data_IF_586230631119
#
_entry.id   IF_586230631119
#
_cell.length_a   1.000
_cell.length_b   1.000
_cell.length_c   1.000
_cell.angle_alpha   90.00
_cell.angle_beta   90.00
_cell.angle_gamma   90.00
#
_symmetry.space_group_name_H-M   'P 1'
#
loop_
_entity.id
_entity.type
_entity.pdbx_description
1 polymer ?
#
# COMPACT_ATOMS: atom_id res chain seq x y z
N UNK A 1 81.95 -26.97 8.76
CA UNK A 1 80.97 -26.28 7.97
C UNK A 1 81.00 -26.38 6.79
N UNK A 2 79.59 -27.30 6.63
CA UNK A 2 79.00 -26.80 5.20
C UNK A 2 79.89 -27.12 3.58
N UNK A 3 79.43 -27.72 3.04
CA UNK A 3 79.24 -27.72 1.37
C UNK A 3 79.24 -28.79 0.62
N UNK A 4 77.93 -29.14 -0.09
CA UNK A 4 77.96 -30.14 -1.24
C UNK A 4 76.84 -30.66 -1.63
N UNK A 5 75.36 -30.18 -1.99
CA UNK A 5 75.28 -30.07 -3.55
C UNK A 5 75.18 -31.09 -4.57
N UNK A 6 74.07 -31.80 -4.46
CA UNK A 6 73.82 -32.23 -6.08
C UNK A 6 73.87 -34.05 -6.27
N UNK A 7 72.80 -34.41 -6.18
CA UNK A 7 71.77 -35.37 -7.08
C UNK A 7 72.21 -36.79 -7.33
N UNK A 8 70.94 -37.89 -7.55
CA UNK A 8 71.09 -38.88 -8.35
C UNK A 8 71.15 -39.86 -7.36
N UNK A 9 70.63 -41.33 -7.27
CA UNK A 9 69.23 -42.06 -7.97
C UNK A 9 68.42 -42.62 -6.84
N UNK A 10 67.13 -42.84 -7.30
CA UNK A 10 66.04 -43.79 -6.49
C UNK A 10 65.54 -44.39 -7.46
N UNK A 11 65.55 -45.57 -8.32
CA UNK A 11 64.89 -46.41 -9.14
C UNK A 11 63.60 -46.83 -8.81
N UNK A 12 62.75 -45.83 -9.31
CA UNK A 12 60.88 -46.32 -8.91
C UNK A 12 60.58 -47.31 -10.20
N UNK A 13 60.76 -48.41 -9.62
CA UNK A 13 59.97 -49.46 -10.80
C UNK A 13 58.95 -49.05 -10.52
N UNK A 14 57.69 -48.58 -11.11
CA UNK A 14 56.73 -48.35 -11.66
C UNK A 14 55.94 -49.58 -12.33
N UNK A 15 55.20 -50.22 -12.32
CA UNK A 15 54.71 -51.31 -12.27
C UNK A 15 53.16 -50.19 -12.70
N UNK A 16 52.75 -50.27 -14.23
CA UNK A 16 52.08 -49.34 -14.61
C UNK A 16 50.68 -50.65 -15.05
N UNK A 17 49.67 -50.50 -13.63
CA UNK A 17 48.68 -51.36 -14.07
C UNK A 17 47.64 -50.03 -15.09
N UNK A 18 47.07 -50.25 -15.95
CA UNK A 18 46.24 -49.60 -16.65
C UNK A 18 44.86 -49.86 -16.34
N UNK A 19 44.59 -50.56 -15.30
CA UNK A 19 42.85 -50.85 -14.72
C UNK A 19 42.80 -49.75 -13.45
N UNK A 20 43.56 -48.78 -13.50
CA UNK A 20 43.23 -48.02 -11.52
C UNK A 20 42.66 -46.89 -11.85
N UNK A 21 43.02 -46.46 -13.76
CA UNK A 21 42.21 -45.09 -14.08
C UNK A 21 40.59 -45.43 -14.28
N UNK A 22 40.35 -46.68 -14.47
CA UNK A 22 39.05 -46.99 -15.11
C UNK A 22 38.06 -47.38 -13.70
N UNK A 23 39.10 -48.24 -13.08
CA UNK A 23 38.32 -48.66 -11.79
C UNK A 23 38.07 -47.27 -11.06
N UNK A 24 38.60 -46.02 -10.76
CA UNK A 24 38.87 -44.97 -10.30
C UNK A 24 37.35 -44.34 -10.64
N UNK A 25 37.51 -44.14 -12.09
CA UNK A 25 36.16 -43.47 -12.58
C UNK A 25 35.14 -44.00 -12.34
N UNK A 26 35.13 -45.34 -12.80
CA UNK A 26 33.70 -46.69 -12.21
C UNK A 26 33.06 -46.17 -10.74
N UNK A 27 33.98 -46.38 -9.64
CA UNK A 27 33.89 -46.00 -8.45
C UNK A 27 33.13 -44.46 -7.88
N UNK A 28 33.93 -43.33 -8.71
CA UNK A 28 32.99 -42.26 -8.39
C UNK A 28 31.95 -42.12 -9.44
N UNK A 29 31.41 -42.72 -10.29
CA UNK A 29 30.43 -42.60 -11.00
C UNK A 29 29.14 -43.73 -10.13
N UNK A 30 29.77 -44.78 -9.49
CA UNK A 30 28.51 -45.00 -8.48
C UNK A 30 28.55 -44.39 -7.44
N UNK A 31 29.33 -43.63 -6.66
CA UNK A 31 29.01 -42.54 -5.87
C UNK A 31 28.52 -41.29 -5.99
N UNK A 32 28.37 -40.77 -7.14
CA UNK A 32 27.59 -39.93 -7.87
C UNK A 32 26.19 -40.23 -7.99
N UNK A 33 25.96 -41.69 -9.14
CA UNK A 33 24.24 -42.07 -8.58
C UNK A 33 24.33 -41.83 -7.53
N UNK A 34 24.71 -42.81 -6.18
CA UNK A 34 24.18 -42.69 -5.05
C UNK A 34 23.77 -41.40 -4.69
N UNK A 35 24.98 -40.68 -4.58
CA UNK A 35 24.28 -39.50 -3.90
C UNK A 35 23.27 -39.04 -4.79
N UNK A 36 22.60 -38.70 -5.96
CA UNK A 36 21.57 -38.59 -6.71
C UNK A 36 20.54 -39.12 -6.33
N UNK A 37 20.28 -40.79 -6.14
CA UNK A 37 19.12 -41.34 -5.39
C UNK A 37 19.28 -41.23 -4.39
N UNK A 38 20.31 -40.68 -2.95
CA UNK A 38 19.96 -40.44 -1.67
C UNK A 38 18.88 -39.01 -1.88
N UNK A 39 19.71 -37.71 -2.80
CA UNK A 39 18.75 -36.90 -2.55
C UNK A 39 17.12 -36.65 -3.11
N UNK A 40 16.65 -37.55 -3.98
CA UNK A 40 15.98 -38.02 -4.66
C UNK A 40 14.76 -38.82 -4.15
N UNK A 41 15.10 -39.76 -2.73
CA UNK A 41 14.17 -40.59 -2.41
C UNK A 41 14.46 -39.59 -0.48
N UNK A 42 15.38 -39.30 -0.18
CA UNK A 42 15.25 -38.36 1.29
C UNK A 42 14.40 -36.97 0.98
N UNK A 43 14.01 -36.27 -0.40
CA UNK A 43 13.08 -35.19 -0.31
C UNK A 43 11.92 -35.80 -1.74
N UNK A 44 11.37 -36.21 -0.99
CA UNK A 44 9.67 -35.77 -1.25
C UNK A 44 8.69 -35.61 -0.24
N UNK A 45 9.09 -34.76 0.47
CA UNK A 45 7.51 -34.19 0.97
C UNK A 45 7.05 -33.57 0.30
N UNK A 46 6.31 -34.34 -0.88
CA UNK A 46 4.94 -33.70 -1.79
C UNK A 46 3.77 -33.93 -0.65
N UNK A 47 3.51 -32.19 0.13
CA UNK A 47 2.69 -32.03 0.88
C UNK A 47 1.35 -32.71 -0.11
N UNK A 48 0.64 -33.20 0.95
CA UNK A 48 -0.58 -34.18 0.03
C UNK A 48 -1.61 -33.10 -0.67
N UNK A 49 -2.11 -33.51 -1.73
CA UNK A 49 -3.09 -32.30 -2.15
C UNK A 49 -4.48 -32.26 -1.33
N UNK A 50 -4.74 -31.34 -0.91
CA UNK A 50 -5.23 -30.67 -0.34
C UNK A 50 -6.98 -31.20 -0.51
N UNK A 51 -7.35 -32.01 0.19
CA UNK A 51 -8.67 -32.83 0.20
C UNK A 51 -9.71 -31.71 0.24
N UNK A 52 -10.45 -31.43 -0.89
CA UNK A 52 -11.44 -30.37 -1.00
C UNK A 52 -12.48 -30.91 -0.42
N UNK A 53 -13.07 -30.74 1.12
CA UNK A 53 -14.24 -31.20 1.77
C UNK A 53 -14.88 -29.98 1.63
N UNK A 54 -15.95 -30.25 0.65
CA UNK A 54 -16.81 -28.79 0.56
C UNK A 54 -17.42 -29.00 1.53
N UNK A 55 -17.39 -28.00 2.51
CA UNK A 55 -18.15 -27.46 3.41
C UNK A 55 -19.88 -27.49 3.31
N UNK A 56 -20.52 -28.11 4.30
CA UNK A 56 -22.06 -28.04 3.20
C UNK A 56 -22.73 -26.20 3.71
N UNK A 57 -22.56 -26.02 2.24
CA UNK A 57 -23.33 -24.44 1.68
C UNK A 57 -24.25 -24.15 3.00
N UNK A 58 -23.85 -23.27 3.95
CA UNK A 58 -25.40 -22.96 4.61
C UNK A 58 -26.05 -21.76 3.07
N UNK A 59 -26.93 -22.29 3.33
CA UNK A 59 -28.04 -21.63 2.24
C UNK A 59 -29.32 -20.36 2.83
N UNK A 60 -28.50 -19.19 2.86
CA UNK A 60 -28.70 -18.04 3.20
C UNK A 60 -29.95 -17.73 2.41
N UNK A 61 -31.06 -17.60 3.01
CA UNK A 61 -32.12 -16.87 2.42
C UNK A 61 -32.05 -16.07 1.20
N UNK A 62 -32.16 -15.96 -0.05
CA UNK A 62 -31.90 -14.79 -0.98
C UNK A 62 -32.44 -13.53 0.03
N UNK A 63 -32.26 -12.64 0.30
CA UNK A 63 -32.50 -11.35 0.90
C UNK A 63 -32.74 -10.23 -0.50
N UNK A 64 -32.35 -10.94 -1.08
CA UNK A 64 -31.84 -9.47 -2.41
C UNK A 64 -33.20 -9.83 -3.35
N UNK A 65 -34.34 -10.15 -3.22
CA UNK A 65 -35.30 -10.43 -3.97
C UNK A 65 -36.30 -9.76 -2.95
N UNK A 66 -36.40 -9.93 -1.82
CA UNK A 66 -36.84 -8.75 -0.68
C UNK A 66 -36.39 -7.28 -1.20
N UNK A 67 -35.18 -7.05 -0.98
CA UNK A 67 -34.35 -5.71 -1.25
C UNK A 67 -34.57 -5.29 -2.53
N UNK A 68 -34.82 -6.25 -4.10
CA UNK A 68 -35.22 -5.62 -4.78
C UNK A 68 -36.81 -5.16 -5.12
N UNK A 69 -37.67 -5.91 -4.35
CA UNK A 69 -38.99 -5.64 -4.22
C UNK A 69 -39.43 -4.29 -3.69
N UNK A 70 -38.60 -4.38 -2.17
CA UNK A 70 -38.62 -3.01 -1.48
C UNK A 70 -38.30 -1.85 -2.28
N UNK A 71 -37.30 -1.80 -3.25
CA UNK A 71 -37.06 -0.89 -3.54
C UNK A 71 -37.61 -0.40 -5.14
N UNK A 72 -38.21 -1.42 -5.71
CA UNK A 72 -39.07 -1.27 -6.51
C UNK A 72 -40.80 -0.79 -6.08
N UNK A 73 -40.95 -1.16 -5.01
CA UNK A 73 -42.46 -0.70 -4.09
C UNK A 73 -41.82 1.07 -4.01
N UNK A 74 -41.02 1.17 -3.39
CA UNK A 74 -40.30 2.87 -2.90
C UNK A 74 -40.69 3.19 -4.26
N UNK A 75 -40.21 2.73 -5.34
CA UNK A 75 -39.53 3.73 -6.81
C UNK A 75 -40.94 3.99 -6.80
N UNK A 76 -42.15 2.54 -7.00
CA UNK A 76 -43.39 2.91 -7.19
C UNK A 76 -44.15 3.84 -6.45
N UNK A 77 -44.20 4.03 -5.43
CA UNK A 77 -44.30 4.83 -4.34
C UNK A 77 -43.66 6.35 -4.22
N UNK A 78 -42.18 6.59 -4.61
CA UNK A 78 -42.29 7.75 -4.47
C UNK A 78 -42.33 8.70 -6.53
N UNK A 79 -42.95 7.47 -7.29
CA UNK A 79 -43.20 8.02 -8.46
C UNK A 79 -44.45 9.05 -8.28
N UNK A 80 -43.90 10.54 -7.97
CA UNK A 80 -44.77 11.46 -7.86
C UNK A 80 -46.00 11.36 -8.20
N UNK A 81 -47.29 11.66 -8.19
CA UNK A 81 -48.42 12.02 -8.88
C UNK A 81 -48.33 12.87 -10.21
N UNK A 82 -48.63 12.33 -10.99
CA UNK A 82 -48.60 13.11 -12.18
C UNK A 82 -49.72 13.62 -12.56
N UNK A 83 -49.83 15.20 -12.66
CA UNK A 83 -50.79 15.94 -13.13
C UNK A 83 -51.60 16.18 -11.69
N UNK A 84 -51.26 17.08 -11.29
CA UNK A 84 -52.92 17.86 -10.52
C UNK A 84 -53.49 18.73 -11.46
N UNK A 85 -54.86 18.28 -11.68
CA UNK A 85 -55.44 18.78 -13.12
C UNK A 85 -55.87 20.66 -12.01
N UNK A 86 -55.42 21.39 -12.68
CA UNK A 86 -55.48 23.17 -12.29
C UNK A 86 -57.02 23.07 -12.99
N UNK A 87 -58.23 22.84 -12.01
CA UNK A 87 -59.53 23.62 -11.92
C UNK A 87 -58.89 25.26 -12.44
N UNK A 88 -59.75 25.49 -13.51
CA UNK A 88 -59.61 26.71 -13.78
C UNK A 88 -61.03 27.07 -13.49
N UNK A 89 -61.44 27.87 -12.71
CA UNK A 89 -62.60 28.60 -12.51
C UNK A 89 -62.77 29.81 -13.18
N UNK A 90 -62.89 29.78 -14.31
CA UNK A 90 -62.97 31.21 -15.33
C UNK A 90 -64.35 30.87 -15.87
N UNK A 91 -65.26 30.79 -15.47
CA UNK A 91 -66.74 31.33 -15.39
C UNK A 91 -67.11 31.80 -14.33
N UNK A 92 -67.71 32.56 -13.92
CA UNK A 92 -68.26 33.96 -12.63
C UNK A 92 -67.86 34.79 -12.47
N UNK A 93 -67.27 35.64 -13.36
CA UNK A 93 -66.88 37.05 -12.86
C UNK A 93 -67.41 38.05 -13.89
N UNK A 94 -68.08 38.90 -13.72
CA UNK A 94 -68.95 40.00 -14.40
C UNK A 94 -68.26 41.14 -14.98
N UNK A 95 -68.86 41.42 -16.25
CA UNK A 95 -68.22 42.62 -17.79
C UNK A 95 -67.80 43.74 -17.49
N UNK A 96 -67.23 43.72 -16.08
CA UNK A 96 -66.57 44.97 -16.12
C UNK A 96 -65.85 45.29 -15.25
N UNK A 97 -64.13 44.56 -14.97
CA UNK A 97 -62.88 44.89 -14.21
C UNK A 97 -61.78 45.90 -14.98
N UNK A 98 -61.69 47.37 -15.03
CA UNK A 98 -60.60 48.26 -14.70
C UNK A 98 -59.36 47.58 -15.52
N UNK A 99 -58.66 48.12 -16.89
CA UNK A 99 -57.14 47.56 -16.94
C UNK A 99 -56.48 47.41 -16.02
N UNK A 100 -55.63 46.24 -16.04
CA UNK A 100 -54.53 46.00 -14.89
C UNK A 100 -53.48 46.61 -15.36
N UNK A 101 -52.26 47.56 -14.41
CA UNK A 101 -51.02 47.76 -15.43
C UNK A 101 -50.05 46.57 -15.91
N UNK A 102 -49.63 47.16 -16.93
CA UNK A 102 -48.21 46.15 -17.32
C UNK A 102 -47.34 45.67 -16.38
N UNK A 103 -47.29 44.43 -16.27
CA UNK A 103 -45.80 44.13 -15.32
C UNK A 103 -45.20 43.52 -16.50
N UNK A 104 -43.98 44.11 -15.93
CA UNK A 104 -42.86 43.87 -16.82
C UNK A 104 -42.59 42.09 -17.34
N UNK A 105 -42.49 41.90 -18.50
CA UNK A 105 -42.35 40.26 -18.63
C UNK A 105 -40.59 40.23 -18.39
N UNK A 106 -40.10 39.87 -17.33
CA UNK A 106 -38.89 39.01 -17.30
C UNK A 106 -38.67 37.40 -18.06
N UNK A 107 -38.07 37.50 -19.11
CA UNK A 107 -37.43 36.92 -19.95
C UNK A 107 -36.88 35.53 -19.52
N UNK A 108 -37.72 34.49 -18.83
CA UNK A 108 -36.95 33.22 -18.79
C UNK A 108 -35.71 32.75 -19.03
N UNK A 109 -34.08 33.00 -18.68
CA UNK A 109 -33.41 32.42 -19.40
C UNK A 109 -32.84 31.43 -18.39
N UNK A 110 -32.83 29.89 -19.31
CA UNK A 110 -32.64 28.97 -18.04
C UNK A 110 -31.58 28.61 -17.82
N UNK A 111 -30.45 29.51 -18.30
CA UNK A 111 -28.74 29.48 -18.13
C UNK A 111 -28.50 30.12 -16.84
N UNK A 112 -28.81 30.60 -15.91
CA UNK A 112 -28.93 31.33 -14.52
C UNK A 112 -28.46 29.71 -13.68
N UNK A 113 -27.47 29.28 -13.36
CA UNK A 113 -26.95 27.76 -12.72
C UNK A 113 -27.36 28.48 -11.12
N UNK A 114 -28.38 27.94 -10.64
CA UNK A 114 -29.11 28.01 -9.65
C UNK A 114 -27.84 27.05 -8.36
N UNK A 115 -27.23 28.01 -7.42
CA UNK A 115 -26.06 27.25 -6.52
C UNK A 115 -26.84 26.19 -5.93
N UNK A 116 -28.53 26.44 -5.49
CA UNK A 116 -28.83 24.67 -5.10
C UNK A 116 -28.87 23.62 -5.60
N UNK A 117 -28.64 23.82 -7.23
CA UNK A 117 -28.33 22.69 -8.32
C UNK A 117 -27.51 21.93 -8.16
N UNK A 118 -26.23 22.62 -7.31
CA UNK A 118 -24.73 22.04 -7.25
C UNK A 118 -24.97 20.87 -6.09
N UNK A 119 -25.49 21.66 -5.20
CA UNK A 119 -25.82 20.69 -3.45
C UNK A 119 -26.54 19.16 -4.30
N UNK A 120 -27.21 18.94 -5.54
CA UNK A 120 -28.02 17.84 -5.57
C UNK A 120 -26.91 16.72 -5.94
N UNK A 121 -25.93 17.45 -6.68
CA UNK A 121 -24.91 16.46 -6.85
C UNK A 121 -23.66 16.06 -5.84
N UNK A 122 -23.86 16.86 -4.96
CA UNK A 122 -22.95 16.99 -3.39
C UNK A 122 -23.50 16.14 -2.44
N UNK A 123 -25.37 16.05 -2.73
CA UNK A 123 -25.77 14.81 -1.59
C UNK A 123 -25.96 13.31 -2.81
N UNK A 124 -26.09 13.40 -3.67
CA UNK A 124 -25.73 11.84 -4.71
C UNK A 124 -24.31 11.35 -4.66
N UNK A 125 -23.28 12.04 -4.08
CA UNK A 125 -21.97 11.98 -3.69
C UNK A 125 -22.15 11.61 -2.20
N UNK A 126 -22.97 11.52 -1.51
CA UNK A 126 -23.22 11.32 -0.17
C UNK A 126 -23.98 9.63 -0.25
N UNK A 127 -24.97 9.46 -1.22
CA UNK A 127 -25.86 8.51 -1.38
C UNK A 127 -24.52 7.34 -1.86
N UNK A 128 -23.62 6.71 -1.22
CA UNK A 128 -23.00 5.30 -1.76
C UNK A 128 -23.92 4.40 -3.30
N UNK A 129 -24.78 4.80 -3.83
CA UNK A 129 -25.90 4.56 -4.90
C UNK A 129 -25.17 4.35 -5.73
N UNK A 130 -24.71 5.75 -6.05
CA UNK A 130 -23.74 6.19 -7.29
C UNK A 130 -22.22 5.33 -7.97
N UNK A 131 -21.50 5.02 -6.72
CA UNK A 131 -20.23 4.12 -6.32
C UNK A 131 -20.17 2.64 -6.55
N UNK A 132 -22.02 2.23 -6.56
CA UNK A 132 -22.22 0.94 -6.48
C UNK A 132 -22.35 0.34 -7.77
N UNK A 133 -22.94 1.21 -9.07
CA UNK A 133 -23.38 1.15 -10.27
C UNK A 133 -22.09 1.23 -11.03
N UNK A 134 -21.32 1.78 -10.64
CA UNK A 134 -19.57 1.88 -11.50
C UNK A 134 -19.03 0.41 -10.94
N UNK A 135 -19.61 -0.24 -9.89
CA UNK A 135 -18.34 -1.17 -9.45
C UNK A 135 -18.41 -2.35 -10.41
N UNK A 136 -17.81 -2.57 -11.60
CA UNK A 136 -17.51 -3.94 -11.84
C UNK A 136 -16.09 -3.70 -13.03
N UNK A 137 -15.65 -2.10 -12.88
CA UNK A 137 -14.11 -2.10 -13.18
C UNK A 137 -13.41 -1.61 -11.74
N UNK A 138 -12.45 -2.44 -11.75
CA UNK A 138 -11.54 -2.19 -10.54
C UNK A 138 -10.60 -1.11 -10.92
N UNK A 139 -11.27 0.26 -10.81
CA UNK A 139 -10.49 1.26 -10.71
C UNK A 139 -9.49 1.50 -9.85
N UNK A 140 -8.00 0.99 -10.01
CA UNK A 140 -6.84 1.37 -9.21
C UNK A 140 -6.61 2.67 -8.74
N UNK A 141 -6.65 3.12 -7.21
CA UNK A 141 -6.99 4.03 -6.70
C UNK A 141 -5.55 5.10 -6.81
N UNK A 142 -5.38 5.83 -7.72
CA UNK A 142 -3.95 6.98 -7.29
C UNK A 142 -4.13 7.56 -6.40
N UNK A 143 -2.76 7.35 -5.88
CA UNK A 143 -2.56 8.03 -4.73
C UNK A 143 -1.00 8.67 -4.72
N UNK A 144 -1.25 10.14 -4.87
CA UNK A 144 -0.35 11.31 -5.35
C UNK A 144 0.29 11.63 -3.70
N UNK A 145 1.67 11.50 -3.88
CA UNK A 145 2.18 12.15 -2.43
C UNK A 145 3.55 12.42 -2.73
N UNK A 146 3.29 14.16 -2.52
CA UNK A 146 5.20 14.67 -2.77
C UNK A 146 5.48 15.09 -4.32
N UNK A 147 4.38 14.66 -4.74
CA UNK A 147 4.18 14.51 -6.54
C UNK A 147 4.98 13.30 -7.35
N UNK A 148 4.90 12.29 -6.40
CA UNK A 148 5.29 10.91 -6.92
C UNK A 148 3.41 10.10 -6.81
N UNK A 149 3.12 9.65 -8.01
CA UNK A 149 1.79 9.48 -8.31
C UNK A 149 1.81 7.75 -8.69
N UNK A 150 1.17 6.87 -7.98
CA UNK A 150 0.97 5.74 -8.29
C UNK A 150 -0.25 4.77 -7.81
N UNK A 151 -0.69 3.90 -8.84
CA UNK A 151 -2.24 3.21 -8.14
C UNK A 151 -2.08 1.66 -7.84
N UNK A 152 -2.47 1.40 -6.67
CA UNK A 152 -3.18 0.42 -6.19
C UNK A 152 -4.48 0.37 -5.29
N UNK A 153 -4.52 -0.98 -4.29
CA UNK A 153 -5.79 -1.49 -3.94
C UNK A 153 -5.63 -1.55 -2.12
N UNK A 154 -3.77 -1.63 -2.39
CA UNK A 154 -3.49 -1.95 -0.83
C UNK A 154 -2.61 -0.71 -0.62
N UNK A 155 -2.47 0.41 -0.54
CA UNK A 155 -1.46 1.62 0.05
C UNK A 155 -1.23 1.60 1.12
N UNK A 156 -0.05 1.72 1.78
CA UNK A 156 0.77 1.60 2.87
C UNK A 156 1.38 2.67 3.14
N UNK A 157 1.54 4.14 3.95
CA UNK A 157 2.54 4.73 4.48
C UNK A 157 2.97 5.10 5.13
N UNK A 158 4.30 4.65 5.46
CA UNK A 158 5.82 4.67 6.41
C UNK A 158 6.09 6.05 6.64
N UNK A 159 5.74 7.25 7.48
CA UNK A 159 6.49 8.09 8.31
C UNK A 159 7.62 8.18 8.93
N UNK A 160 8.62 9.04 9.22
CA UNK A 160 9.42 8.67 9.94
C UNK A 160 9.38 10.12 10.97
N UNK A 161 8.89 10.24 11.65
CA UNK A 161 8.56 10.91 12.92
C UNK A 161 9.26 11.65 13.94
N UNK A 162 10.99 10.77 13.48
CA UNK A 162 12.42 11.87 14.20
C UNK A 162 12.81 13.04 13.79
N UNK A 163 13.16 13.86 14.75
CA UNK A 163 13.12 15.06 15.09
C UNK A 163 14.41 15.62 14.10
N UNK A 164 15.15 14.60 13.71
CA UNK A 164 16.16 14.74 12.65
C UNK A 164 15.36 14.55 11.14
N UNK A 165 14.55 14.02 11.13
CA UNK A 165 13.42 14.57 9.75
C UNK A 165 13.10 15.69 9.69
N UNK A 166 12.30 16.04 10.78
CA UNK A 166 11.77 17.29 10.82
C UNK A 166 12.62 18.54 11.01
N UNK A 167 13.52 18.17 11.47
CA UNK A 167 14.69 19.57 11.04
C UNK A 167 15.40 19.81 9.76
N UNK A 168 15.90 18.16 8.92
CA UNK A 168 15.74 18.56 7.68
C UNK A 168 14.97 18.50 6.59
N UNK A 169 13.76 18.49 6.86
CA UNK A 169 12.46 18.86 6.05
C UNK A 169 11.92 20.36 6.10
N UNK A 170 12.11 20.96 7.73
CA UNK A 170 11.99 22.34 7.80
C UNK A 170 13.17 22.85 7.07
N UNK A 171 14.04 22.59 7.21
CA UNK A 171 15.63 23.28 6.32
C UNK A 171 15.13 22.98 4.91
N UNK A 172 14.64 21.97 4.22
CA UNK A 172 13.88 22.20 2.64
C UNK A 172 13.31 22.88 2.63
N UNK A 173 12.35 23.52 3.40
CA UNK A 173 10.97 24.84 3.15
C UNK A 173 9.81 23.86 3.41
N UNK A 174 9.92 22.40 3.93
CA UNK A 174 8.85 21.77 4.41
C UNK A 174 8.38 21.78 5.68
N UNK A 175 7.69 22.83 6.41
CA UNK A 175 6.55 22.85 7.34
C UNK A 175 6.12 21.41 7.97
N UNK A 176 5.78 21.57 9.28
CA UNK A 176 5.15 19.75 9.39
C UNK A 176 3.84 19.97 8.88
N UNK A 177 2.90 21.08 9.00
CA UNK A 177 1.64 22.20 8.77
C UNK A 177 1.75 21.07 7.28
N UNK A 178 2.50 21.74 6.16
CA UNK A 178 2.66 21.43 4.91
C UNK A 178 2.61 20.04 4.67
N UNK A 179 3.46 18.80 5.74
CA UNK A 179 3.70 17.68 5.81
C UNK A 179 2.28 17.35 6.03
N UNK A 180 1.52 17.53 7.00
CA UNK A 180 0.11 17.24 7.56
C UNK A 180 -0.62 17.15 6.61
N UNK A 181 -0.86 18.34 6.14
CA UNK A 181 -1.40 18.57 5.12
C UNK A 181 -1.51 17.95 3.67
N UNK A 182 -0.23 17.44 3.29
CA UNK A 182 0.38 16.58 2.01
C UNK A 182 -0.04 15.00 2.31
N UNK A 183 -0.16 14.66 3.58
CA UNK A 183 -0.58 13.35 3.55
C UNK A 183 -2.06 13.11 4.34
N UNK A 184 -2.54 14.56 4.40
CA UNK A 184 -4.25 14.67 4.52
C UNK A 184 -4.96 14.30 2.87
N UNK A 185 -3.96 15.20 2.42
CA UNK A 185 -4.75 15.51 0.34
C UNK A 185 -4.30 13.91 0.10
N UNK A 186 -3.31 13.05 0.36
CA UNK A 186 -3.12 12.11 -0.48
C UNK A 186 -4.10 10.99 0.32
N UNK A 187 -4.75 10.87 1.60
CA UNK A 187 -5.76 10.25 2.10
C UNK A 187 -7.38 10.37 1.76
N UNK A 188 -7.28 11.80 1.45
CA UNK A 188 -8.47 12.15 0.64
C UNK A 188 -8.84 11.62 -1.02
N UNK A 189 -7.07 12.31 -1.20
CA UNK A 189 -7.36 11.70 -3.07
C UNK A 189 -7.77 9.79 -2.85
N UNK A 190 -7.57 9.31 -2.12
CA UNK A 190 -7.60 7.45 -2.45
C UNK A 190 -9.31 7.14 -2.54
N UNK A 191 -9.70 6.25 -3.56
CA UNK A 191 -11.05 5.92 -3.79
C UNK A 191 -11.28 5.16 -2.07
N UNK A 192 -12.62 5.23 -2.05
CA UNK A 192 -13.50 4.67 -0.85
C UNK A 192 -13.21 3.06 -1.12
N UNK A 193 -12.81 2.69 -2.26
CA UNK A 193 -12.64 0.81 -2.20
C UNK A 193 -11.16 0.34 -1.73
N UNK A 194 -10.34 1.79 -1.48
CA UNK A 194 -8.84 1.28 -1.40
C UNK A 194 -8.74 0.79 0.01
N UNK A 195 -8.20 -0.03 0.04
CA UNK A 195 -7.35 -0.29 1.26
C UNK A 195 -6.06 0.56 1.74
N UNK A 196 -6.24 1.50 3.12
CA UNK A 196 -4.76 1.84 3.42
C UNK A 196 -4.31 1.66 4.41
N UNK A 197 -3.45 2.25 4.61
CA UNK A 197 -2.74 2.11 6.48
C UNK A 197 -1.79 3.01 6.53
N UNK A 198 -1.19 3.77 8.03
CA UNK A 198 -0.51 4.46 8.35
C UNK A 198 0.36 3.81 9.34
N UNK A 199 1.86 3.87 8.98
CA UNK A 199 3.02 3.79 10.06
C UNK A 199 3.66 4.55 10.30
N UNK A 200 3.83 5.01 11.55
CA UNK A 200 4.25 6.33 12.05
C UNK A 200 5.88 5.52 12.58
N UNK A 201 6.97 5.84 12.24
CA UNK A 201 8.32 5.02 12.42
C UNK A 201 9.55 6.20 13.27
N UNK A 202 10.14 6.23 14.15
CA UNK A 202 11.54 6.47 14.50
C UNK A 202 12.37 5.20 14.88
N UNK A 203 12.77 5.15 16.31
CA UNK A 203 13.03 4.02 17.00
C UNK A 203 12.17 3.05 16.98
N UNK A 204 10.64 3.27 17.80
CA UNK A 204 9.86 2.68 17.86
C UNK A 204 8.99 2.93 16.65
N UNK A 205 7.43 1.73 16.43
CA UNK A 205 7.03 1.22 15.34
C UNK A 205 5.74 1.84 15.94
N UNK A 206 4.46 1.90 14.95
CA UNK A 206 3.44 2.45 15.59
C UNK A 206 2.26 2.22 14.44
N UNK A 207 0.86 2.18 14.14
CA UNK A 207 0.20 1.84 13.61
C UNK A 207 -1.52 2.55 13.73
N UNK A 208 -1.85 3.46 13.09
CA UNK A 208 -2.81 3.68 12.70
C UNK A 208 -4.27 2.74 13.10
N UNK A 209 -4.28 1.57 12.35
CA UNK A 209 -4.95 0.03 12.57
C UNK A 209 -3.69 -0.87 12.32
N UNK A 210 -3.89 -1.58 13.40
CA UNK A 210 -2.98 -3.08 12.71
C UNK A 210 -3.18 -3.66 11.58
N UNK A 211 -4.43 -3.02 10.99
CA UNK A 211 -4.70 -3.82 9.42
C UNK A 211 -4.89 -2.66 8.56
N UNK A 212 -5.05 -3.05 7.27
CA UNK A 212 -5.76 -2.07 6.55
C UNK A 212 -6.90 -1.99 6.16
N UNK A 213 -7.57 -0.63 5.95
CA UNK A 213 -8.67 -0.43 6.33
C UNK A 213 -9.50 0.51 4.82
N UNK A 214 -10.28 0.42 4.34
CA UNK A 214 -11.11 0.88 3.24
C UNK A 214 -10.94 2.55 3.59
N UNK A 215 -10.57 3.19 2.04
CA UNK A 215 -10.82 4.58 2.27
C UNK A 215 -11.96 5.24 2.42
N UNK A 216 -13.09 4.69 2.91
CA UNK A 216 -14.51 5.70 3.48
C UNK A 216 -14.32 6.85 4.03
N UNK A 217 -15.36 7.81 3.94
CA UNK A 217 -15.65 9.02 4.06
C UNK A 217 -15.10 9.12 5.60
N UNK A 218 -15.90 8.11 6.66
CA UNK A 218 -15.14 8.27 8.06
C UNK A 218 -14.05 7.82 8.39
N UNK A 219 -13.79 6.89 7.66
CA UNK A 219 -11.86 6.41 7.81
C UNK A 219 -11.03 7.44 7.58
N UNK A 220 -11.32 8.08 6.26
CA UNK A 220 -10.26 9.10 5.85
C UNK A 220 -10.44 10.69 6.94
N UNK A 221 -11.82 10.69 7.72
CA UNK A 221 -12.05 11.70 8.57
C UNK A 221 -11.35 10.91 9.77
N UNK A 222 -11.19 9.80 10.07
CA UNK A 222 -10.81 9.45 11.36
C UNK A 222 -8.95 9.46 11.28
N UNK A 223 -8.51 9.31 9.65
CA UNK A 223 -7.19 9.41 9.70
C UNK A 223 -6.36 10.28 9.16
N UNK A 224 -7.00 11.61 9.28
CA UNK A 224 -6.87 13.25 8.90
C UNK A 224 -6.77 13.13 10.48
N UNK A 225 -7.72 13.17 11.47
CA UNK A 225 -7.37 13.47 12.98
C UNK A 225 -6.33 12.83 13.74
N UNK A 226 -6.07 11.55 13.19
CA UNK A 226 -4.99 10.73 13.52
C UNK A 226 -3.87 11.05 12.88
N UNK A 227 -3.32 11.81 11.80
CA UNK A 227 -1.95 12.18 11.37
C UNK A 227 -1.98 13.56 11.78
N UNK A 228 -2.55 14.82 12.31
CA UNK A 228 -2.41 15.40 12.96
C UNK A 228 -2.15 15.52 14.29
N UNK A 229 -2.46 14.54 15.11
CA UNK A 229 -2.23 13.99 16.46
C UNK A 229 -0.83 13.22 16.45
N UNK A 230 -0.23 12.51 15.48
CA UNK A 230 0.93 11.44 15.63
C UNK A 230 2.28 11.50 14.56
N UNK A 231 1.75 12.47 14.02
CA UNK A 231 2.96 13.15 13.56
C UNK A 231 4.29 13.68 14.25
N UNK A 232 3.48 15.00 15.33
CA UNK A 232 4.45 14.96 16.16
C UNK A 232 4.59 14.35 17.26
N UNK A 233 4.06 13.15 17.72
CA UNK A 233 3.89 12.38 18.18
C UNK A 233 5.03 11.87 18.78
N UNK A 234 5.94 11.12 19.82
CA UNK A 234 6.79 10.65 20.20
C UNK A 234 6.19 9.16 20.32
N UNK A 235 4.99 9.03 21.01
CA UNK A 235 3.98 7.93 21.41
C UNK A 235 3.93 7.54 19.97
N UNK A 236 4.76 5.87 19.99
CA UNK A 236 3.93 4.89 19.17
C UNK A 236 3.20 3.70 19.59
N UNK A 237 3.05 2.96 19.00
CA UNK A 237 2.19 1.54 19.30
C UNK A 237 1.63 0.76 18.71
N UNK A 238 1.83 -0.35 18.55
CA UNK A 238 1.12 -1.79 17.48
C UNK A 238 1.22 -2.45 17.98
N UNK A 239 -0.11 -3.73 18.20
CA UNK A 239 0.12 -5.14 18.76
C UNK A 239 0.28 -5.83 17.19
N UNK A 240 1.15 -5.57 16.05
CA UNK A 240 1.93 -6.33 15.29
C UNK A 240 3.31 -6.45 15.94
N UNK A 241 3.66 -8.09 15.75
CA UNK A 241 4.55 -8.64 15.93
C UNK A 241 6.41 -7.68 15.37
N UNK A 242 6.97 -7.17 15.65
CA UNK A 242 8.43 -6.67 15.04
C UNK A 242 9.32 -7.28 16.02
N UNK A 243 10.72 -7.75 15.34
CA UNK A 243 11.59 -7.82 16.26
C UNK A 243 12.86 -7.11 16.48
N UNK A 244 13.17 -6.20 15.60
CA UNK A 244 14.45 -4.82 15.23
C UNK A 244 13.17 -3.71 15.17
N UNK A 245 13.57 -2.82 15.70
CA UNK A 245 12.70 -1.76 15.77
C UNK A 245 13.45 -0.73 14.34
N UNK A 246 13.30 0.66 14.53
CA UNK A 246 13.63 1.52 13.19
C UNK A 246 12.31 1.14 12.31
N UNK A 247 13.45 1.75 11.28
CA UNK A 247 13.01 1.27 9.46
C UNK A 247 12.51 -0.40 9.63
N UNK A 248 13.63 -0.84 9.93
CA UNK A 248 13.24 -2.98 9.84
C UNK A 248 12.31 -2.99 10.35
N UNK A 249 11.96 -2.71 11.76
CA UNK A 249 10.64 -2.99 12.57
C UNK A 249 9.06 -2.39 11.57
N UNK A 250 9.14 -1.51 11.06
CA UNK A 250 8.67 -0.54 10.29
C UNK A 250 8.20 -1.17 9.00
N UNK A 251 9.07 -2.14 8.61
CA UNK A 251 9.12 -3.13 6.87
C UNK A 251 8.49 -3.98 7.51
N UNK A 252 8.73 -4.37 8.71
CA UNK A 252 7.73 -5.78 9.12
C UNK A 252 6.78 -5.87 9.73
N UNK A 253 6.33 -4.68 10.09
CA UNK A 253 4.79 -4.23 10.14
C UNK A 253 4.19 -3.98 9.10
N UNK A 254 4.64 -3.71 8.16
CA UNK A 254 4.39 -3.44 6.66
C UNK A 254 4.03 -3.98 5.61
N UNK A 255 4.57 -5.03 5.70
CA UNK A 255 4.77 -6.18 5.03
C UNK A 255 3.51 -7.69 5.81
N UNK A 256 3.22 -7.28 6.63
CA UNK A 256 2.29 -8.36 7.50
C UNK A 256 0.81 -7.52 7.35
N UNK A 257 0.52 -5.91 6.71
CA UNK A 257 -0.54 -5.82 6.14
C UNK A 257 -0.53 -5.78 4.52
N UNK A 258 0.19 -6.63 3.77
CA UNK A 258 0.42 -6.82 2.68
C UNK A 258 0.31 -6.05 1.60
N UNK A 259 0.91 -4.52 1.79
CA UNK A 259 0.61 -3.54 0.97
C UNK A 259 0.80 -3.96 -1.02
N UNK A 260 -0.19 -3.43 -1.94
CA UNK A 260 0.92 -3.44 -3.15
C UNK A 260 1.83 -2.42 -3.68
N UNK A 261 1.52 -1.03 -2.41
CA UNK A 261 2.41 0.10 -2.82
C UNK A 261 2.43 0.73 -1.56
N UNK A 262 3.55 0.63 -0.97
CA UNK A 262 4.55 1.41 0.06
C UNK A 262 4.83 2.75 -0.55
N UNK A 263 4.60 3.60 0.29
CA UNK A 263 5.19 5.07 0.94
C UNK A 263 6.29 5.31 1.60
N UNK A 264 7.60 5.58 1.43
CA UNK A 264 8.52 5.39 2.88
C UNK A 264 8.86 6.92 2.67
N UNK A 265 8.56 8.52 3.94
CA UNK A 265 9.42 9.60 4.04
C UNK A 265 9.56 9.11 5.52
N UNK A 266 11.43 9.87 4.82
CA UNK A 266 12.36 9.96 5.91
C UNK A 266 13.45 11.04 4.97
N UNK A 267 14.60 11.08 5.77
CA UNK A 267 15.63 12.25 5.46
C UNK A 267 16.83 10.53 5.35
N UNK A 268 16.51 9.67 5.40
CA UNK A 268 17.25 8.31 4.93
C UNK A 268 18.23 7.88 6.07
N UNK A 269 18.42 8.59 7.19
CA UNK A 269 19.06 8.29 7.87
C UNK A 269 18.68 7.46 8.86
N UNK A 270 18.75 6.40 8.93
CA UNK A 270 17.90 5.17 9.93
C UNK A 270 18.65 4.59 11.23
N UNK A 271 18.23 4.80 12.61
CA UNK A 271 18.72 4.23 13.60
C UNK A 271 17.97 2.96 14.24
N UNK A 272 18.62 2.39 14.94
CA UNK A 272 18.13 1.21 15.94
C UNK A 272 18.38 1.25 17.24
N UNK A 273 17.74 0.46 17.97
CA UNK A 273 18.34 -0.25 19.30
C UNK A 273 18.72 -1.01 19.79
N UNK A 274 19.65 -1.33 20.69
CA UNK A 274 20.11 -2.48 20.67
C UNK A 274 19.42 -3.67 20.87
N UNK A 275 19.57 -5.05 20.04
CA UNK A 275 18.79 -6.37 20.54
C UNK A 275 19.48 -7.21 20.65
N UNK A 276 19.23 -8.12 20.98
CA UNK A 276 20.33 -9.44 21.76
C UNK A 276 20.39 -10.09 19.88
N UNK A 277 20.26 -9.61 19.07
CA UNK A 277 20.83 -10.12 17.58
C UNK A 277 21.65 -8.74 16.69
N UNK A 278 21.21 -7.56 17.35
CA UNK A 278 21.53 -6.62 16.74
C UNK A 278 22.38 -5.45 17.36
N UNK A 279 23.29 -4.77 17.06
CA UNK A 279 24.09 -3.35 18.09
C UNK A 279 23.16 -2.21 18.25
N UNK A 280 23.20 -1.42 18.84
CA UNK A 280 22.48 0.13 18.61
C UNK A 280 23.19 1.13 17.54
N UNK A 281 22.47 1.60 17.06
CA UNK A 281 23.44 2.58 16.69
C UNK A 281 22.60 2.48 14.93
N UNK A 282 23.32 3.34 13.70
CA UNK A 282 23.21 3.64 12.43
C UNK A 282 23.11 1.76 11.90
N UNK A 283 21.66 2.52 10.79
CA UNK A 283 21.10 1.30 10.28
C UNK A 283 21.75 1.18 8.70
N UNK A 284 23.16 0.44 8.70
CA UNK A 284 23.70 0.23 7.53
C UNK A 284 22.19 0.04 6.25
N UNK A 285 22.35 0.42 5.11
CA UNK A 285 21.81 0.12 3.80
C UNK A 285 21.49 -1.68 3.31
N UNK A 286 22.53 -1.92 3.60
CA UNK A 286 22.76 -3.39 3.32
C UNK A 286 21.78 -4.21 4.34
N UNK A 287 21.38 -3.91 5.36
CA UNK A 287 20.56 -4.44 6.45
C UNK A 287 19.24 -3.95 6.25
N UNK A 288 19.12 -2.95 5.73
CA UNK A 288 17.53 -2.78 4.96
C UNK A 288 17.31 -3.89 4.41
N UNK A 289 18.39 -3.46 2.61
CA UNK A 289 17.92 -4.11 1.58
C UNK A 289 17.94 -5.98 2.28
N UNK A 290 18.92 -6.40 3.38
CA UNK A 290 18.54 -8.20 3.84
C UNK A 290 17.18 -8.51 4.44
N UNK A 291 16.39 -7.16 5.12
CA UNK A 291 15.61 -6.90 5.51
C UNK A 291 13.93 -7.16 4.82
N UNK A 292 14.21 -6.57 3.75
CA UNK A 292 13.52 -6.22 2.24
C UNK A 292 13.48 -7.74 1.74
N UNK A 293 14.50 -8.15 1.21
CA UNK A 293 14.46 -9.87 0.78
C UNK A 293 13.97 -10.80 1.36
N UNK A 294 14.51 -10.68 2.93
CA UNK A 294 13.97 -11.54 3.77
C UNK A 294 12.09 -11.86 3.84
N UNK A 295 11.69 -10.36 3.74
CA UNK A 295 10.13 -10.05 3.56
C UNK A 295 9.74 -10.54 2.43
N UNK A 296 10.00 -10.02 1.84
CA UNK A 296 9.86 -10.36 0.10
C UNK A 296 9.80 -12.09 -0.14
N UNK A 297 10.37 -13.01 0.78
CA UNK A 297 10.49 -14.05 0.59
C UNK A 297 9.60 -15.17 1.82
N UNK A 298 9.63 -14.33 2.82
CA UNK A 298 8.88 -14.76 3.83
C UNK A 298 7.06 -14.58 3.39
N UNK A 299 6.75 -13.17 3.17
CA UNK A 299 5.29 -13.29 2.92
C UNK A 299 4.65 -13.50 1.04
N UNK A 300 5.89 -13.69 0.03
CA UNK A 300 5.81 -13.90 -0.98
C UNK A 300 5.11 -12.96 -1.87
N UNK A 301 5.33 -11.72 -1.18
CA UNK A 301 4.95 -10.65 -1.75
C UNK A 301 5.74 -9.49 -2.47
N UNK A 302 6.15 -8.57 -3.50
CA UNK A 302 6.50 -7.56 -3.58
C UNK A 302 6.15 -6.28 -4.03
N UNK A 303 6.24 -5.75 -2.94
CA UNK A 303 5.41 -4.22 -3.15
C UNK A 303 5.72 -3.18 -4.11
N UNK A 304 5.49 -2.19 -4.92
CA UNK A 304 6.51 -1.36 -5.24
C UNK A 304 6.82 -0.36 -3.77
N UNK A 305 8.00 0.28 -4.27
CA UNK A 305 8.06 0.91 -2.62
C UNK A 305 8.81 2.11 -3.39
N UNK A 306 7.90 3.10 -2.64
CA UNK A 306 8.50 4.67 -3.13
C UNK A 306 8.92 5.36 -1.77
N UNK A 307 10.19 5.96 -1.96
CA UNK A 307 11.17 6.49 -1.11
C UNK A 307 10.76 8.31 -1.49
N UNK A 308 10.23 9.31 -0.40
CA UNK A 308 10.45 10.13 -0.66
C UNK A 308 11.40 11.06 0.59
N UNK A 309 12.36 11.50 0.01
CA UNK A 309 13.51 12.05 1.17
C UNK A 309 13.68 13.54 1.16
N UNK A 310 14.11 13.92 2.46
CA UNK A 310 14.11 15.27 3.03
C UNK A 310 15.95 15.45 3.03
N UNK A 311 16.47 16.08 2.30
CA UNK A 311 17.84 16.03 1.99
C UNK A 311 18.86 14.79 2.78
N UNK A 312 18.75 13.92 2.07
CA UNK A 312 19.32 12.82 1.78
C UNK A 312 20.88 12.91 1.53
N UNK A 313 21.62 11.95 2.02
CA UNK A 313 23.03 12.46 2.21
C UNK A 313 23.65 11.77 0.47
N UNK A 314 24.00 11.81 -0.42
CA UNK A 314 24.68 11.68 -1.72
C UNK A 314 24.79 9.88 -1.36
N UNK A 315 25.40 9.35 -0.39
CA UNK A 315 25.41 7.91 -0.60
C UNK A 315 24.00 6.85 -0.16
N UNK A 316 23.17 7.93 0.50
CA UNK A 316 22.09 7.41 1.63
C UNK A 316 20.98 7.19 0.29
N UNK A 317 20.87 8.40 -0.81
CA UNK A 317 20.56 8.45 -1.89
C UNK A 317 20.51 7.61 -3.02
N UNK A 318 21.97 7.09 -3.13
CA UNK A 318 22.20 6.20 -4.19
C UNK A 318 21.64 4.57 -3.63
N UNK A 319 21.56 4.34 -2.68
CA UNK A 319 21.28 3.25 -1.97
C UNK A 319 19.74 3.16 -2.17
N UNK A 320 18.91 4.05 -2.04
CA UNK A 320 17.50 4.37 -2.04
C UNK A 320 17.19 3.74 -3.49
N UNK A 321 17.52 4.80 -4.28
CA UNK A 321 17.61 4.72 -6.08
C UNK A 321 17.51 3.39 -6.44
N UNK A 322 18.34 2.39 -5.54
CA UNK A 322 19.08 0.86 -5.96
C UNK A 322 17.43 0.69 -5.38
N UNK A 323 17.41 0.92 -4.16
CA UNK A 323 16.20 -0.01 -4.07
C UNK A 323 14.81 0.40 -4.58
N UNK A 324 14.60 1.37 -4.60
CA UNK A 324 13.63 1.70 -5.10
C UNK A 324 13.39 1.25 -6.87
N UNK A 325 14.19 1.40 -7.73
CA UNK A 325 13.95 0.81 -9.04
C UNK A 325 14.32 -0.61 -8.60
N UNK A 326 14.26 -1.41 -7.71
CA UNK A 326 14.52 -2.97 -7.50
C UNK A 326 12.62 -3.17 -7.75
N UNK A 327 11.93 -2.53 -6.65
CA UNK A 327 10.90 -2.70 -5.66
C UNK A 327 10.02 -1.81 -6.92
N UNK A 328 10.48 -1.09 -8.20
CA UNK A 328 9.27 -0.85 -9.70
C UNK A 328 8.89 0.39 -8.96
N UNK A 329 9.81 0.93 -8.13
CA UNK A 329 8.85 2.57 -7.25
C UNK A 329 9.96 3.84 -8.07
N UNK A 330 9.48 4.50 -6.79
CA UNK A 330 10.14 6.28 -7.24
C UNK A 330 10.77 6.89 -6.08
N UNK A 331 11.94 7.36 -6.49
CA UNK A 331 12.80 8.00 -5.59
C UNK A 331 12.64 9.97 -5.65
N UNK A 332 11.86 10.77 -5.06
CA UNK A 332 11.75 11.96 -5.16
C UNK A 332 12.71 12.62 -3.67
N UNK A 333 13.78 13.52 -3.98
CA UNK A 333 14.77 14.16 -2.76
C UNK A 333 14.28 15.79 -3.06
N UNK A 334 13.62 16.38 -1.70
CA UNK A 334 13.73 17.56 -1.25
C UNK A 334 14.55 18.28 -0.76
N UNK A 335 15.97 17.89 -1.31
CA UNK A 335 17.47 19.01 -1.31
C UNK A 335 17.86 19.91 -2.55
N UNK A 336 16.77 19.28 -3.75
CA UNK A 336 16.97 19.68 -5.06
C UNK A 336 16.09 20.18 -5.40
N UNK A 337 14.68 20.78 -4.77
CA UNK A 337 13.92 21.93 -5.45
C UNK A 337 14.49 23.24 -4.97
#
# INVERSE_FOLDING_TARGET
>A
MCLLSKESAGATKRIRSKLGPLALALVIQVGLLCLAVFVVVLVPEFKSDPEFVAQKKIYLPQKELQHKAALAEFQNAASSPMQMERISTAALLPDSMPALPQLPSSAFNPIERNPAALQSDALLGQSGVLGALHGLKAESSSASLFGIEDSGQRILILFDNSATVWNKASAAGVTTDAFVRELSALVDGLNANTLFGLVPFARQVGTFHDYMIAAGARNKQQAKGWIVKNVRSSRKSTRLPFQVDGIQGALSVAFQMEPDVVFIVSDGDFQRSQTGKTRAGDVPWKDVEKTLRGLTREYGIEPRIHFIGFKVEPQGAAAIRKITRRYKGQFSDFAKR
#
